data_IF_697360862781
#
_entry.id   IF_697360862781
#
_cell.length_a   1.000
_cell.length_b   1.000
_cell.length_c   1.000
_cell.angle_alpha   90.00
_cell.angle_beta   90.00
_cell.angle_gamma   90.00
#
_symmetry.space_group_name_H-M   'P 1'
#
loop_
_entity.id
_entity.type
_entity.pdbx_description
1 polymer ?
#
# COMPACT_ATOMS: atom_id res chain seq x y z
N UNK A 1 42.94 19.49 57.08
CA UNK A 1 41.71 20.49 56.26
C UNK A 1 42.42 20.16 54.99
N UNK A 2 41.38 19.40 54.10
CA UNK A 2 41.54 19.72 52.58
C UNK A 2 40.13 19.84 52.16
N UNK A 3 39.59 20.64 51.43
CA UNK A 3 38.35 20.75 50.94
C UNK A 3 37.73 19.74 49.75
N UNK A 4 36.51 19.26 49.80
CA UNK A 4 36.05 18.66 49.13
C UNK A 4 35.31 18.88 47.39
N UNK A 5 35.99 18.51 46.25
CA UNK A 5 35.82 18.60 45.02
C UNK A 5 34.67 17.53 44.79
N UNK A 6 33.76 18.84 45.04
CA UNK A 6 31.81 18.43 44.25
C UNK A 6 32.38 18.38 42.43
N UNK A 7 32.38 16.69 42.15
CA UNK A 7 32.06 16.68 40.66
C UNK A 7 30.95 16.65 40.14
N UNK A 8 30.47 17.96 39.43
CA UNK A 8 29.32 18.13 38.40
C UNK A 8 29.35 16.50 37.90
N UNK A 9 28.50 15.72 38.05
CA UNK A 9 27.82 14.67 37.00
C UNK A 9 26.95 15.87 36.07
N UNK A 10 27.58 15.82 34.76
CA UNK A 10 26.76 16.31 33.89
C UNK A 10 26.50 15.26 33.30
N UNK A 11 24.74 14.84 33.12
CA UNK A 11 23.88 13.82 32.99
C UNK A 11 24.05 14.16 31.24
N UNK A 12 24.55 13.58 30.53
CA UNK A 12 24.50 13.08 29.24
C UNK A 12 23.27 12.86 28.88
N UNK A 13 22.26 13.90 28.91
CA UNK A 13 21.04 13.98 28.44
C UNK A 13 20.88 12.70 27.05
N UNK A 14 20.12 11.42 27.10
CA UNK A 14 19.80 10.44 25.96
C UNK A 14 19.83 11.55 24.86
N UNK A 15 19.95 11.58 23.67
CA UNK A 15 19.84 12.37 22.65
C UNK A 15 18.53 11.59 22.50
N UNK A 16 17.53 12.76 21.64
CA UNK A 16 16.17 12.04 21.02
C UNK A 16 16.80 11.26 19.82
N UNK A 17 16.24 9.53 19.44
CA UNK A 17 16.36 9.47 18.54
C UNK A 17 15.30 10.15 17.29
N UNK A 18 15.88 9.58 16.15
CA UNK A 18 15.06 10.39 15.18
C UNK A 18 14.63 9.40 13.86
N UNK A 19 13.33 9.42 14.04
CA UNK A 19 13.27 8.84 11.92
C UNK A 19 13.07 9.52 10.80
N UNK A 20 13.84 9.36 9.85
CA UNK A 20 12.55 10.54 8.90
C UNK A 20 11.54 9.05 7.53
N UNK A 21 10.42 9.83 7.84
CA UNK A 21 9.65 8.78 7.21
C UNK A 21 9.85 9.80 5.56
N UNK A 22 9.74 9.09 4.73
CA UNK A 22 9.66 9.85 3.07
C UNK A 22 9.04 8.89 2.50
N UNK A 23 7.66 8.62 2.66
CA UNK A 23 6.78 8.27 1.71
C UNK A 23 6.35 8.92 -0.07
N UNK A 24 6.44 7.84 -0.75
CA UNK A 24 5.80 9.29 -2.00
C UNK A 24 4.76 9.52 -1.90
N UNK A 25 4.26 11.41 -1.01
CA UNK A 25 3.54 12.05 -1.35
C UNK A 25 2.39 11.98 -2.03
N UNK A 26 2.35 11.59 -3.40
CA UNK A 26 1.57 12.20 -4.40
C UNK A 26 0.89 10.43 -4.02
N UNK A 27 1.63 9.30 -3.26
CA UNK A 27 0.79 8.22 -3.30
C UNK A 27 -0.16 8.15 -2.13
N UNK A 28 -1.42 7.73 -1.66
CA UNK A 28 -2.22 7.96 -0.46
C UNK A 28 -2.09 7.11 0.23
N UNK A 29 -1.63 5.28 -0.22
CA UNK A 29 -1.59 4.59 0.24
C UNK A 29 -0.18 4.50 0.93
N UNK A 30 0.85 5.27 0.20
CA UNK A 30 2.00 5.15 0.85
C UNK A 30 2.37 6.59 2.49
N UNK A 31 1.57 7.13 2.17
CA UNK A 31 1.55 7.93 3.25
C UNK A 31 0.48 7.65 4.20
N UNK A 32 -0.63 7.22 4.25
CA UNK A 32 -1.32 6.50 4.99
C UNK A 32 -0.56 5.65 6.03
N UNK A 33 0.02 4.49 5.43
CA UNK A 33 0.77 3.44 5.49
C UNK A 33 2.13 3.99 6.82
N UNK A 34 2.77 5.04 6.28
CA UNK A 34 3.92 5.76 6.76
C UNK A 34 3.29 6.59 8.23
N UNK A 35 2.00 6.73 8.10
CA UNK A 35 1.37 7.57 9.39
C UNK A 35 1.56 6.20 10.25
N UNK A 36 0.63 5.66 9.81
CA UNK A 36 0.31 4.21 11.30
C UNK A 36 1.27 3.70 11.63
N UNK A 37 2.67 3.60 10.95
CA UNK A 37 3.69 2.95 11.64
C UNK A 37 3.98 4.36 12.66
N UNK A 38 4.24 5.38 12.02
CA UNK A 38 4.65 6.79 12.69
C UNK A 38 4.16 6.85 14.14
N UNK A 39 2.72 7.07 13.99
CA UNK A 39 1.73 6.67 15.65
C UNK A 39 2.07 5.75 16.65
N UNK A 40 2.80 4.77 15.96
CA UNK A 40 3.06 3.52 17.06
C UNK A 40 4.93 3.58 17.28
N UNK A 41 5.51 4.97 17.33
CA UNK A 41 6.48 4.84 16.96
C UNK A 41 6.63 5.31 18.90
N UNK A 42 7.70 4.72 19.64
CA UNK A 42 7.79 5.64 20.94
C UNK A 42 7.73 6.91 21.18
N UNK A 43 7.24 7.87 22.06
CA UNK A 43 7.62 8.90 22.51
C UNK A 43 8.88 9.98 22.38
N UNK A 44 9.82 8.93 22.59
CA UNK A 44 11.48 9.20 22.96
C UNK A 44 12.01 8.73 21.46
N UNK A 45 11.09 9.04 20.16
CA UNK A 45 11.44 9.04 18.54
C UNK A 45 11.05 10.01 18.09
N UNK A 46 11.99 11.16 17.74
CA UNK A 46 11.38 12.38 16.98
C UNK A 46 11.06 11.84 15.38
N UNK A 47 9.46 11.99 15.16
CA UNK A 47 9.82 11.22 13.71
C UNK A 47 8.88 12.35 12.87
N UNK A 48 9.87 12.67 12.09
CA UNK A 48 9.71 13.75 10.79
C UNK A 48 9.22 13.28 9.34
N UNK A 49 8.76 13.92 8.78
CA UNK A 49 8.47 13.53 7.18
C UNK A 49 8.67 14.60 6.54
N UNK A 50 9.19 13.69 4.83
CA UNK A 50 9.21 14.75 4.06
C UNK A 50 8.91 13.98 2.90
N UNK A 51 8.57 15.31 1.30
CA UNK A 51 8.52 14.51 0.36
C UNK A 51 8.54 15.47 -0.73
N UNK A 52 8.14 15.14 -2.00
CA UNK A 52 8.26 16.34 -3.15
C UNK A 52 6.80 16.83 -3.41
N UNK A 53 6.13 16.15 -3.02
CA UNK A 53 4.96 16.49 -3.14
C UNK A 53 3.71 17.79 -2.13
N UNK A 54 2.78 18.46 -2.15
CA UNK A 54 2.03 18.74 -1.36
C UNK A 54 0.69 17.74 -1.14
N UNK A 55 0.30 17.04 -2.44
CA UNK A 55 -0.43 15.63 -2.55
C UNK A 55 -0.45 15.24 -1.18
N UNK A 56 -1.49 14.90 -0.74
CA UNK A 56 -2.01 14.37 0.58
C UNK A 56 -1.13 14.41 2.15
N UNK A 57 -0.12 15.66 1.88
CA UNK A 57 0.63 16.01 2.99
C UNK A 57 -0.07 16.36 4.31
N UNK A 58 -1.42 16.94 3.97
CA UNK A 58 -2.40 17.45 5.00
C UNK A 58 -2.77 16.20 5.80
N UNK A 59 -3.14 14.79 5.28
CA UNK A 59 -3.13 13.49 5.98
C UNK A 59 -2.19 13.78 7.49
N UNK A 60 -0.49 14.11 7.00
CA UNK A 60 0.44 14.08 7.94
C UNK A 60 0.53 14.78 8.64
N UNK A 61 -0.43 16.51 8.60
CA UNK A 61 -0.40 17.44 9.32
C UNK A 61 -1.27 17.13 10.36
N UNK A 62 -2.47 16.45 10.12
CA UNK A 62 -3.11 16.55 10.73
C UNK A 62 -3.31 14.83 11.85
N UNK A 63 -2.43 14.40 11.40
CA UNK A 63 -2.17 13.26 12.41
C UNK A 63 -1.09 13.80 13.75
N UNK A 64 -0.75 14.88 13.57
CA UNK A 64 -0.03 15.71 13.93
C UNK A 64 2.12 15.69 14.16
N UNK A 65 2.18 15.32 12.90
CA UNK A 65 3.54 15.31 12.14
C UNK A 65 3.99 16.20 11.26
N UNK A 66 5.48 16.68 11.59
CA UNK A 66 5.78 17.62 11.13
C UNK A 66 6.16 17.32 9.29
N UNK A 67 5.67 18.19 8.40
CA UNK A 67 6.29 17.75 7.03
C UNK A 67 7.09 18.54 6.53
N UNK A 68 8.08 18.24 5.76
CA UNK A 68 9.27 19.24 4.94
C UNK A 68 9.22 18.74 3.40
N UNK A 69 8.80 19.51 2.67
CA UNK A 69 8.41 19.56 1.12
C UNK A 69 10.04 19.94 0.51
N UNK A 70 10.33 19.23 0.07
CA UNK A 70 11.41 18.96 -1.13
C UNK A 70 11.53 19.83 -2.56
N UNK A 71 12.81 20.00 -3.01
CA UNK A 71 12.65 20.27 -4.11
C UNK A 71 13.55 18.93 -5.20
N UNK A 72 13.14 18.66 -6.23
CA UNK A 72 12.06 19.89 -7.00
C UNK A 72 10.60 19.13 -6.69
N UNK A 73 9.79 20.04 -6.43
CA UNK A 73 8.28 20.06 -6.84
C UNK A 73 7.97 19.03 -7.48
N UNK A 74 7.36 18.16 -7.61
CA UNK A 74 5.98 17.33 -8.07
C UNK A 74 5.23 18.00 -8.34
N UNK A 75 4.89 18.86 -9.43
CA UNK A 75 3.05 18.96 -9.84
C UNK A 75 2.02 17.68 -9.30
N UNK A 76 1.02 18.17 -9.79
CA UNK A 76 0.26 17.08 -9.41
C UNK A 76 -0.35 16.20 -10.91
N UNK A 77 0.44 16.95 -12.26
CA UNK A 77 0.70 15.89 -13.50
C UNK A 77 1.61 15.12 -13.27
N UNK A 78 2.61 15.58 -12.95
CA UNK A 78 4.13 14.62 -12.68
C UNK A 78 3.80 13.73 -11.89
N UNK A 79 3.02 13.67 -10.71
CA UNK A 79 2.44 12.47 -9.64
C UNK A 79 1.39 11.68 -10.23
N UNK A 80 0.85 12.59 -11.45
CA UNK A 80 -0.25 11.39 -11.65
C UNK A 80 0.13 10.50 -13.12
N UNK A 81 1.59 11.23 -13.89
CA UNK A 81 2.24 10.24 -14.07
C UNK A 81 3.08 8.85 -13.83
N UNK A 82 3.54 9.04 -12.49
CA UNK A 82 4.40 8.85 -11.90
C UNK A 82 3.50 7.63 -11.18
N UNK A 83 2.19 7.64 -10.80
CA UNK A 83 1.18 6.69 -10.41
C UNK A 83 1.33 5.91 -11.56
N UNK A 84 0.63 6.14 -12.61
CA UNK A 84 0.58 5.33 -14.16
C UNK A 84 1.52 4.70 -14.01
N UNK A 85 2.69 5.34 -14.20
CA UNK A 85 3.97 4.30 -14.19
C UNK A 85 3.82 3.18 -13.15
N UNK A 86 3.79 3.15 -12.02
CA UNK A 86 4.15 2.67 -10.29
C UNK A 86 2.49 1.27 -11.44
N UNK A 87 1.56 1.97 -11.70
CA UNK A 87 0.71 1.12 -12.29
C UNK A 87 1.14 0.53 -13.11
N UNK A 88 1.81 0.52 -14.06
CA UNK A 88 2.61 -0.35 -15.30
C UNK A 88 1.40 0.57 -16.25
N UNK A 89 0.58 1.12 -16.52
CA UNK A 89 0.00 2.06 -17.42
C UNK A 89 1.18 2.45 -18.19
N UNK A 90 2.21 2.81 -17.90
CA UNK A 90 2.91 3.95 -18.48
C UNK A 90 4.43 2.85 -18.75
N UNK A 91 4.98 2.51 -19.14
CA UNK A 91 6.48 2.39 -19.41
C UNK A 91 7.76 3.40 -19.51
N UNK A 92 7.35 4.78 -19.70
CA UNK A 92 8.25 5.51 -19.59
C UNK A 92 8.29 6.22 -18.04
N UNK A 93 9.48 6.14 -17.38
CA UNK A 93 9.08 6.40 -16.18
C UNK A 93 9.48 8.37 -16.18
N UNK A 94 8.64 8.85 -14.79
CA UNK A 94 8.66 9.90 -15.13
C UNK A 94 9.59 11.05 -15.08
N UNK A 95 10.76 9.88 -14.10
CA UNK A 95 12.11 10.80 -13.58
C UNK A 95 13.10 10.83 -14.33
N UNK A 96 13.18 11.86 -14.76
CA UNK A 96 14.64 12.36 -15.93
C UNK A 96 15.36 12.64 -14.92
N UNK A 97 16.71 12.13 -15.35
CA UNK A 97 18.19 12.46 -14.67
C UNK A 97 18.31 13.66 -13.90
N UNK A 98 18.13 14.78 -14.52
CA UNK A 98 18.80 16.19 -13.94
C UNK A 98 17.17 16.10 -12.69
N UNK A 99 15.66 15.91 -12.49
CA UNK A 99 14.90 15.49 -11.55
C UNK A 99 15.57 14.49 -10.37
N UNK A 100 15.86 13.38 -10.50
CA UNK A 100 16.54 12.46 -10.04
C UNK A 100 17.87 12.61 -9.17
N UNK A 101 18.84 13.67 -10.27
CA UNK A 101 20.21 14.29 -9.29
C UNK A 101 19.45 15.35 -8.53
N UNK A 102 18.72 16.43 -8.67
CA UNK A 102 17.97 16.88 -7.57
C UNK A 102 17.62 16.93 -6.40
N UNK A 103 16.64 15.88 -6.45
CA UNK A 103 15.94 14.92 -5.79
C UNK A 103 17.06 14.48 -4.46
N UNK A 104 17.89 13.34 -5.13
CA UNK A 104 18.86 12.86 -4.63
C UNK A 104 19.98 14.45 -3.24
N UNK A 105 19.95 15.22 -4.23
CA UNK A 105 20.59 16.80 -3.75
C UNK A 105 19.79 17.16 -2.57
N UNK A 106 18.81 16.93 -2.80
CA UNK A 106 17.72 17.53 -1.76
C UNK A 106 17.60 16.64 -0.11
N UNK A 107 17.33 15.28 -0.64
CA UNK A 107 17.72 14.70 0.62
C UNK A 107 18.65 14.48 1.12
N UNK A 108 19.82 14.36 0.56
CA UNK A 108 21.36 14.62 1.21
C UNK A 108 21.33 15.85 1.91
N UNK A 109 20.86 16.69 1.60
CA UNK A 109 20.94 18.22 2.40
C UNK A 109 20.26 18.15 3.71
N UNK A 110 18.83 17.47 3.13
CA UNK A 110 17.70 17.12 4.84
C UNK A 110 18.51 16.06 5.50
N UNK A 111 19.24 14.95 5.33
CA UNK A 111 19.94 13.86 6.11
C UNK A 111 20.91 14.69 6.81
N UNK A 112 21.82 15.53 6.15
CA UNK A 112 22.94 16.21 7.19
C UNK A 112 22.32 16.88 7.96
N UNK A 113 21.45 17.57 7.57
CA UNK A 113 21.04 18.95 8.44
C UNK A 113 19.90 18.13 9.61
N UNK A 114 19.26 16.85 9.09
CA UNK A 114 18.18 16.38 10.46
C UNK A 114 19.60 15.13 11.11
N UNK A 115 19.80 14.67 11.01
CA UNK A 115 20.67 13.33 11.38
C UNK A 115 19.96 12.59 11.83
N UNK A 116 18.85 11.92 11.06
CA UNK A 116 18.51 10.59 11.50
C UNK A 116 18.67 9.60 11.53
N UNK A 117 18.27 9.09 12.56
CA UNK A 117 19.00 6.87 13.09
C UNK A 117 18.44 6.05 11.70
N UNK A 118 17.41 6.87 11.10
CA UNK A 118 16.84 6.04 9.98
C UNK A 118 16.17 6.52 9.02
N UNK A 119 16.18 6.01 8.07
CA UNK A 119 14.68 6.56 7.29
C UNK A 119 13.99 5.58 6.71
N UNK A 120 12.57 5.24 6.96
CA UNK A 120 11.15 4.65 6.17
C UNK A 120 10.99 5.21 4.92
N UNK A 121 10.72 4.50 4.63
CA UNK A 121 10.35 4.82 3.00
C UNK A 121 9.21 3.71 2.59
N UNK A 122 8.23 4.39 1.55
CA UNK A 122 7.74 3.76 0.53
C UNK A 122 8.16 3.18 -0.54
N UNK A 123 7.42 3.52 -2.16
CA UNK A 123 8.37 3.49 -3.26
C UNK A 123 9.01 4.69 -3.28
N UNK A 124 10.10 5.13 -2.40
CA UNK A 124 10.72 6.28 -3.00
C UNK A 124 12.16 5.89 -3.60
N UNK A 125 12.20 6.22 -4.91
CA UNK A 125 13.69 5.47 -5.36
C UNK A 125 14.55 6.18 -5.03
N UNK A 126 14.89 7.50 -5.13
CA UNK A 126 15.89 8.46 -4.60
C UNK A 126 16.65 7.92 -3.42
N UNK A 127 15.83 7.61 -2.14
CA UNK A 127 16.31 7.60 -1.29
C UNK A 127 17.14 6.06 -1.29
N UNK A 128 17.07 5.19 -2.54
CA UNK A 128 18.22 4.17 -2.43
C UNK A 128 19.35 4.81 -2.32
N UNK A 129 19.48 5.78 -2.94
CA UNK A 129 21.01 6.48 -3.24
C UNK A 129 21.25 7.46 -1.96
N UNK A 130 20.16 8.67 -1.77
CA UNK A 130 20.36 9.30 -0.94
C UNK A 130 21.07 8.94 0.26
N UNK A 131 20.39 7.92 0.99
CA UNK A 131 20.45 7.78 2.15
C UNK A 131 21.48 6.20 2.17
N UNK A 132 21.73 5.53 1.39
CA UNK A 132 23.59 5.02 1.17
C UNK A 132 24.79 5.42 1.58
N UNK A 133 24.37 7.07 0.72
CA UNK A 133 25.16 7.89 0.28
C UNK A 133 25.52 8.92 1.58
N UNK A 134 24.45 9.04 2.49
CA UNK A 134 25.03 9.39 4.31
C UNK A 134 25.00 8.32 4.65
N UNK A 135 25.23 6.86 4.38
CA UNK A 135 25.28 5.99 5.51
C UNK A 135 23.59 5.70 6.51
N UNK A 136 22.91 6.00 6.15
CA UNK A 136 21.79 6.21 7.47
C UNK A 136 21.22 5.20 6.77
N UNK A 137 20.67 4.04 7.68
CA UNK A 137 19.98 2.53 7.59
C UNK A 137 18.48 2.90 6.87
N UNK A 138 18.16 2.21 5.97
CA UNK A 138 16.84 2.57 5.23
C UNK A 138 16.18 1.49 5.33
N UNK A 139 14.80 1.83 5.76
CA UNK A 139 13.57 0.25 6.00
C UNK A 139 12.44 1.16 5.02
N UNK A 140 12.36 -0.45 4.37
CA UNK A 140 11.04 -0.07 3.17
C UNK A 140 9.80 -0.75 3.79
N UNK A 141 8.69 -0.21 4.23
CA UNK A 141 8.10 -0.92 4.31
C UNK A 141 6.88 -1.23 3.35
N UNK A 142 6.41 -2.43 2.59
CA UNK A 142 5.90 -2.58 1.02
C UNK A 142 5.22 -3.96 1.48
N UNK A 143 3.91 -3.66 0.39
CA UNK A 143 3.22 -4.96 -0.23
C UNK A 143 4.59 -6.36 -0.74
N UNK A 144 4.12 -7.00 -0.03
CA UNK A 144 4.53 -8.59 -0.25
C UNK A 144 5.02 -8.55 -2.14
N UNK A 145 3.54 -8.69 -2.60
CA UNK A 145 3.66 -9.21 -3.96
C UNK A 145 4.89 -8.04 -4.87
N UNK A 146 5.35 -6.87 -4.25
CA UNK A 146 6.32 -6.11 -5.18
C UNK A 146 7.98 -6.30 -3.82
N UNK A 147 8.20 -7.48 -3.50
CA UNK A 147 9.31 -7.95 -2.27
C UNK A 147 9.70 -8.31 -3.41
N UNK A 148 11.35 -8.39 -3.14
CA UNK A 148 12.16 -9.80 -3.63
C UNK A 148 11.83 -10.93 -2.80
N UNK A 149 12.04 -10.93 -1.88
CA UNK A 149 10.90 -11.78 -0.88
C UNK A 149 10.01 -12.69 -1.47
N UNK A 150 9.13 -12.24 -2.42
CA UNK A 150 8.09 -13.11 -3.08
C UNK A 150 8.63 -13.16 -4.54
N UNK A 151 9.55 -12.58 -5.55
CA UNK A 151 10.53 -13.30 -6.25
C UNK A 151 10.80 -14.52 -6.03
N UNK A 152 11.74 -14.49 -5.09
CA UNK A 152 12.69 -16.18 -4.63
C UNK A 152 12.10 -16.71 -3.93
N UNK A 153 10.95 -16.62 -3.88
CA UNK A 153 9.96 -17.74 -3.11
C UNK A 153 9.08 -18.46 -4.24
N UNK A 154 8.78 -17.25 -4.92
CA UNK A 154 8.16 -17.67 -5.97
C UNK A 154 8.52 -18.92 -6.91
N UNK A 155 10.05 -18.05 -7.58
CA UNK A 155 10.76 -18.90 -8.34
C UNK A 155 11.08 -20.49 -7.29
N UNK A 156 11.54 -20.72 -6.31
CA UNK A 156 11.94 -22.06 -5.63
C UNK A 156 10.76 -23.16 -5.80
N UNK A 157 9.35 -22.23 -5.81
CA UNK A 157 8.51 -23.62 -5.89
C UNK A 157 7.76 -23.54 -6.81
N UNK A 158 8.33 -22.65 -8.21
CA UNK A 158 7.69 -22.39 -8.54
C UNK A 158 6.05 -22.28 -9.05
N UNK A 159 6.28 -21.10 -8.27
CA UNK A 159 4.18 -20.26 -8.31
C UNK A 159 4.80 -18.96 -8.20
N UNK A 160 4.18 -17.88 -8.71
CA UNK A 160 4.00 -16.53 -8.88
C UNK A 160 2.51 -16.52 -7.61
N UNK A 161 1.93 -17.27 -7.44
CA UNK A 161 0.58 -17.04 -7.00
C UNK A 161 -0.23 -15.76 -7.71
N UNK A 162 -0.27 -15.72 -8.97
CA UNK A 162 -1.29 -15.24 -9.77
C UNK A 162 -2.21 -15.60 -10.55
N UNK A 163 -1.52 -17.59 -10.49
CA UNK A 163 -2.66 -18.02 -11.24
C UNK A 163 -3.61 -19.30 -9.61
N UNK A 164 -4.30 -19.90 -10.26
CA UNK A 164 -4.96 -20.14 -9.56
C UNK A 164 -4.34 -21.79 -9.35
N UNK A 165 -3.79 -22.10 -10.56
CA UNK A 165 -2.90 -23.48 -10.67
C UNK A 165 -3.92 -24.91 -10.33
N UNK A 166 -4.83 -24.50 -10.78
CA UNK A 166 -6.29 -25.77 -11.06
C UNK A 166 -5.84 -26.34 -12.37
N UNK A 167 -5.22 -26.59 -13.27
CA UNK A 167 -4.88 -26.51 -14.14
C UNK A 167 -3.40 -27.29 -15.10
N UNK A 168 -2.91 -28.45 -15.19
CA UNK A 168 -1.57 -28.51 -15.71
C UNK A 168 -1.06 -27.32 -16.56
N UNK A 169 -1.96 -27.07 -17.78
CA UNK A 169 -1.52 -25.49 -18.28
C UNK A 169 -1.54 -24.01 -17.76
N UNK A 170 -1.99 -24.02 -16.67
CA UNK A 170 -2.12 -22.87 -15.31
C UNK A 170 -0.74 -23.10 -14.42
N UNK A 171 -0.32 -24.31 -14.31
CA UNK A 171 0.60 -24.70 -13.35
C UNK A 171 2.37 -24.49 -14.56
N UNK A 172 1.95 -24.82 -15.65
CA UNK A 172 2.77 -24.90 -16.52
C UNK A 172 3.29 -23.34 -16.78
N UNK A 173 2.46 -22.21 -16.83
CA UNK A 173 2.15 -20.85 -17.39
C UNK A 173 2.86 -19.93 -15.75
N UNK A 174 2.46 -20.75 -14.85
CA UNK A 174 2.54 -19.98 -13.37
C UNK A 174 4.39 -20.30 -13.26
N UNK A 175 4.26 -21.45 -13.27
CA UNK A 175 6.23 -22.19 -13.28
C UNK A 175 7.20 -20.89 -14.37
N UNK A 176 6.04 -20.81 -15.23
CA UNK A 176 7.37 -20.08 -16.23
C UNK A 176 7.54 -18.20 -16.36
N UNK A 177 6.33 -17.91 -15.70
CA UNK A 177 5.89 -16.54 -15.10
C UNK A 177 7.01 -16.46 -13.59
N UNK A 178 7.29 -17.83 -13.11
CA UNK A 178 8.09 -17.32 -11.85
C UNK A 178 9.25 -17.49 -12.37
N UNK A 179 9.66 -17.74 -12.98
CA UNK A 179 11.31 -17.89 -13.32
C UNK A 179 11.59 -17.02 -14.84
N UNK A 180 10.68 -16.38 -15.38
CA UNK A 180 10.57 -15.13 -15.64
C UNK A 180 10.94 -14.02 -15.00
N UNK A 181 9.87 -13.84 -14.29
CA UNK A 181 9.73 -12.72 -12.69
C UNK A 181 10.90 -12.59 -12.12
N UNK A 182 11.36 -13.47 -11.74
CA UNK A 182 12.67 -13.69 -10.88
C UNK A 182 14.04 -13.45 -11.58
N UNK A 183 13.78 -13.58 -13.17
CA UNK A 183 15.19 -13.35 -14.18
C UNK A 183 15.31 -11.65 -14.13
N UNK A 184 13.91 -11.51 -13.94
CA UNK A 184 13.89 -9.63 -14.77
C UNK A 184 13.95 -8.54 -13.43
N UNK A 185 13.28 -9.58 -12.24
CA UNK A 185 13.78 -8.90 -10.84
C UNK A 185 15.21 -8.67 -10.35
N UNK A 186 15.79 -10.23 -10.42
CA UNK A 186 17.37 -9.99 -10.28
C UNK A 186 17.93 -9.50 -11.34
N UNK A 187 18.11 -9.70 -12.37
CA UNK A 187 19.25 -9.52 -13.54
C UNK A 187 18.84 -8.38 -14.63
N UNK A 188 17.64 -7.46 -14.44
CA UNK A 188 17.28 -6.53 -15.07
C UNK A 188 17.68 -5.20 -14.35
N UNK A 189 18.17 -4.26 -14.97
CA UNK A 189 19.46 -3.36 -13.93
C UNK A 189 17.97 -2.28 -13.71
N UNK A 190 18.47 -1.43 -12.76
CA UNK A 190 17.82 -0.26 -12.98
C UNK A 190 17.83 0.77 -13.86
N UNK A 191 17.08 1.38 -14.23
CA UNK A 191 17.50 2.39 -15.59
C UNK A 191 19.17 2.74 -15.58
N UNK A 192 19.67 2.96 -16.70
CA UNK A 192 20.63 3.66 -16.83
C UNK A 192 20.95 4.80 -15.99
N UNK A 193 19.76 6.36 -15.86
CA UNK A 193 19.95 7.13 -15.35
C UNK A 193 19.92 6.99 -13.44
N UNK A 194 18.92 5.81 -13.21
CA UNK A 194 19.74 5.61 -11.58
C UNK A 194 21.25 5.25 -11.22
N UNK A 195 21.47 4.20 -12.22
CA UNK A 195 23.19 4.10 -12.03
C UNK A 195 23.96 5.34 -12.03
N UNK A 196 23.77 5.66 -13.27
CA UNK A 196 24.62 7.50 -12.78
C UNK A 196 24.78 7.80 -12.17
N UNK A 197 23.86 8.33 -11.56
CA UNK A 197 23.15 9.14 -10.38
C UNK A 197 23.83 8.71 -9.29
N UNK A 198 23.37 7.41 -9.40
CA UNK A 198 23.90 6.91 -8.20
C UNK A 198 25.70 6.58 -7.94
N UNK A 199 26.20 6.33 -9.13
CA UNK A 199 27.49 6.54 -9.29
C UNK A 199 28.72 8.20 -9.06
N UNK A 200 27.62 8.86 -9.64
CA UNK A 200 28.04 10.24 -9.03
C UNK A 200 27.79 11.05 -7.57
N UNK A 201 27.21 9.76 -7.18
CA UNK A 201 26.63 10.31 -5.73
C UNK A 201 28.02 9.03 -4.55
N UNK A 202 28.56 8.59 -5.08
CA UNK A 202 29.30 7.50 -4.59
C UNK A 202 28.65 6.24 -4.33
N UNK A 203 27.70 6.23 -4.61
CA UNK A 203 26.40 4.90 -4.60
C UNK A 203 26.55 3.38 -5.32
N UNK A 204 27.33 2.39 -5.02
CA UNK A 204 27.22 1.17 -5.96
C UNK A 204 25.49 0.86 -5.72
N UNK A 205 24.43 0.62 -7.04
CA UNK A 205 23.13 -0.36 -6.60
C UNK A 205 23.43 -1.58 -6.69
N UNK A 206 22.95 -2.02 -6.23
CA UNK A 206 22.41 -3.86 -6.55
C UNK A 206 22.24 -3.74 -8.08
N UNK A 207 22.79 -5.12 -8.50
CA UNK A 207 22.25 -5.45 -10.29
C UNK A 207 20.93 -5.60 -9.80
N UNK A 208 19.85 -5.56 -10.55
CA UNK A 208 18.08 -6.10 -11.02
C UNK A 208 17.45 -4.95 -10.18
N UNK A 209 16.25 -4.83 -11.01
CA UNK A 209 15.08 -3.97 -10.05
C UNK A 209 14.50 -4.49 -9.21
N UNK A 210 14.77 -5.35 -8.24
CA UNK A 210 14.12 -5.66 -7.25
C UNK A 210 15.30 -5.64 -6.18
N UNK A 211 16.33 -5.77 -6.74
CA UNK A 211 17.49 -5.93 -6.03
C UNK A 211 17.59 -4.25 -5.42
N UNK A 212 18.19 -3.78 -6.78
CA UNK A 212 18.42 -2.49 -6.24
C UNK A 212 17.65 -1.51 -5.51
N UNK A 213 16.43 -2.00 -5.29
CA UNK A 213 15.16 -1.20 -4.45
C UNK A 213 14.62 -2.20 -3.54
N UNK A 214 15.88 -2.69 -2.76
CA UNK A 214 15.86 -3.51 -1.58
C UNK A 214 16.50 -2.70 -0.59
N UNK A 215 16.10 -2.58 0.74
CA UNK A 215 16.38 -2.04 1.82
C UNK A 215 17.55 -2.59 2.73
N UNK A 216 18.00 -2.00 3.85
CA UNK A 216 18.52 -2.75 4.76
C UNK A 216 17.81 -3.58 5.72
N UNK A 217 16.09 -2.96 5.92
CA UNK A 217 15.09 -3.60 6.59
C UNK A 217 14.01 -3.48 5.63
N UNK A 218 13.27 -5.07 5.21
CA UNK A 218 12.03 -4.86 4.31
C UNK A 218 11.16 -5.16 5.12
N UNK A 219 10.24 -4.62 5.78
CA UNK A 219 8.87 -4.98 6.54
C UNK A 219 7.83 -5.10 5.50
N UNK A 220 7.20 -6.30 5.29
CA UNK A 220 6.25 -6.74 4.31
C UNK A 220 5.20 -6.59 5.39
N UNK A 221 3.97 -5.77 5.08
CA UNK A 221 2.73 -5.17 5.82
C UNK A 221 1.80 -5.69 5.36
N UNK A 222 2.00 -6.91 5.45
CA UNK A 222 0.64 -8.12 4.64
C UNK A 222 -0.04 -9.25 6.02
N UNK A 223 -0.62 -9.49 5.92
CA UNK A 223 -1.19 -10.32 6.91
C UNK A 223 -0.55 -12.15 6.80
N UNK A 224 -0.32 -12.00 7.83
CA UNK A 224 0.72 -13.64 7.56
C UNK A 224 -0.58 -14.93 7.24
N UNK A 225 -1.55 -14.86 7.51
CA UNK A 225 -2.76 -16.20 7.20
C UNK A 225 -2.78 -15.94 5.28
N UNK A 226 -2.25 -14.66 5.12
CA UNK A 226 -2.75 -14.89 3.45
C UNK A 226 -1.80 -14.93 2.71
N UNK A 227 -0.70 -15.01 3.33
CA UNK A 227 1.19 -15.45 2.40
C UNK A 227 0.82 -16.75 2.06
N UNK A 228 1.79 -17.03 0.87
CA UNK A 228 2.05 -18.61 0.64
C UNK A 228 2.60 -19.51 2.07
N UNK A 229 2.01 -20.46 2.51
CA UNK A 229 2.80 -21.31 3.36
C UNK A 229 3.70 -21.89 3.20
N UNK A 230 4.72 -21.99 2.15
CA UNK A 230 6.34 -21.91 1.75
C UNK A 230 6.89 -21.25 1.99
N UNK A 231 6.27 -20.22 1.99
CA UNK A 231 7.15 -18.63 2.07
C UNK A 231 8.18 -18.63 3.10
N UNK A 232 9.04 -18.46 2.70
CA UNK A 232 10.68 -18.26 3.68
C UNK A 232 11.18 -16.68 3.29
N UNK A 233 11.12 -16.33 4.27
CA UNK A 233 11.33 -14.76 4.53
C UNK A 233 13.23 -14.41 4.05
N UNK A 234 13.37 -13.98 3.14
CA UNK A 234 14.94 -13.68 3.14
C UNK A 234 15.73 -12.59 4.38
N UNK A 235 17.12 -13.10 4.32
CA UNK A 235 17.55 -11.89 4.92
C UNK A 235 17.02 -10.38 4.85
N UNK A 236 17.39 -9.40 6.09
CA UNK A 236 16.81 -8.26 6.25
C UNK A 236 15.26 -8.46 5.46
N UNK A 237 14.14 -9.20 5.51
CA UNK A 237 12.94 -8.91 5.46
C UNK A 237 11.84 -9.63 6.50
N UNK A 238 11.31 -8.83 6.97
CA UNK A 238 10.06 -9.27 8.20
C UNK A 238 8.88 -9.22 7.62
N UNK A 239 7.72 -10.01 7.79
CA UNK A 239 6.49 -10.38 8.05
C UNK A 239 5.70 -8.99 9.45
N UNK A 240 5.38 -8.33 8.98
CA UNK A 240 4.70 -6.92 10.18
C UNK A 240 3.74 -7.27 10.47
N UNK A 241 2.47 -7.57 9.68
CA UNK A 241 1.35 -7.78 9.71
C UNK A 241 0.28 -6.49 9.08
N UNK A 242 -0.72 -6.75 8.75
CA UNK A 242 -1.45 -5.82 8.16
C UNK A 242 -1.23 -4.19 8.44
N UNK A 243 -1.05 -3.16 7.62
CA UNK A 243 -0.71 -2.19 7.86
C UNK A 243 -1.80 -1.42 6.89
N UNK A 244 -3.05 -0.31 7.38
CA UNK A 244 -3.94 -0.24 6.47
C UNK A 244 -4.35 1.20 7.18
N UNK A 245 -5.45 2.04 6.31
CA UNK A 245 -5.38 3.61 7.08
C UNK A 245 -6.38 3.62 8.31
N UNK A 246 -6.14 4.34 9.04
CA UNK A 246 -6.69 4.37 10.20
C UNK A 246 -6.95 5.76 10.65
N UNK A 247 -7.36 6.65 9.12
CA UNK A 247 -7.73 7.98 9.15
C UNK A 247 -8.88 8.26 10.05
N UNK A 248 -8.26 9.43 10.81
CA UNK A 248 -10.01 9.86 11.49
C UNK A 248 -11.23 10.57 10.38
N UNK A 249 -12.02 10.83 10.94
CA UNK A 249 -12.95 11.58 10.44
C UNK A 249 -14.33 10.68 10.94
N UNK A 250 -15.31 11.31 10.35
CA UNK A 250 -17.04 10.39 10.59
C UNK A 250 -17.87 9.82 9.32
N UNK A 251 -18.40 9.04 9.53
CA UNK A 251 -19.17 8.21 9.33
C UNK A 251 -20.78 8.94 8.72
N UNK A 252 -20.86 9.52 7.53
CA UNK A 252 -21.83 10.24 7.80
C UNK A 252 -23.42 9.43 7.41
N UNK A 253 -24.06 10.26 8.90
CA UNK A 253 -25.51 10.03 8.76
C UNK A 253 -26.04 9.13 7.98
N UNK A 254 -26.21 9.26 6.62
CA UNK A 254 -26.67 8.46 5.73
C UNK A 254 -26.71 7.56 5.02
N UNK A 255 -25.22 6.46 5.82
CA UNK A 255 -24.86 5.53 5.82
C UNK A 255 -25.08 4.95 6.45
N UNK A 256 -25.20 5.49 7.77
CA UNK A 256 -26.05 4.72 8.93
C UNK A 256 -27.62 4.45 8.66
N UNK A 257 -28.07 5.08 7.91
CA UNK A 257 -29.57 5.20 7.63
C UNK A 257 -29.41 4.14 6.69
N UNK A 258 -29.03 3.98 5.33
CA UNK A 258 -28.49 2.98 4.49
C UNK A 258 -28.43 1.41 5.38
N UNK A 259 -27.61 1.36 6.25
CA UNK A 259 -27.42 0.59 6.58
C UNK A 259 -28.66 -0.34 7.53
N UNK A 260 -29.50 0.18 8.28
CA UNK A 260 -30.14 0.21 8.69
C UNK A 260 -31.75 -0.50 8.13
N UNK A 261 -31.48 0.36 6.98
CA UNK A 261 -32.85 0.02 6.00
C UNK A 261 -33.00 -1.19 5.50
N UNK A 262 -33.72 -2.33 4.66
CA UNK A 262 -34.66 -3.75 4.07
C UNK A 262 -33.41 -3.89 3.12
N UNK A 263 -32.75 -2.75 2.55
CA UNK A 263 -31.83 -4.01 2.05
C UNK A 263 -30.46 -3.86 1.93
N UNK A 264 -29.66 -4.70 1.85
CA UNK A 264 -28.12 -5.13 2.00
C UNK A 264 -27.54 -3.69 1.04
N UNK A 265 -26.18 -3.54 2.11
CA UNK A 265 -25.36 -2.51 2.00
C UNK A 265 -24.10 -2.78 0.79
N UNK A 266 -23.36 -2.60 -0.25
CA UNK A 266 -22.53 -3.17 -0.69
C UNK A 266 -21.97 -1.94 -0.82
N UNK A 267 -20.31 -1.94 -0.29
CA UNK A 267 -19.29 -1.34 -0.71
C UNK A 267 -18.41 -1.25 -2.05
N UNK A 268 -18.45 -0.29 -2.80
CA UNK A 268 -17.69 -0.21 -3.81
C UNK A 268 -16.72 0.78 -4.21
N UNK A 269 -15.29 0.51 -4.05
CA UNK A 269 -13.96 1.17 -3.82
C UNK A 269 -13.03 0.82 -5.04
N UNK A 270 -12.04 1.12 -6.15
CA UNK A 270 -11.38 1.30 -6.50
C UNK A 270 -9.81 1.72 -6.55
N UNK A 271 -9.91 2.64 -5.20
CA UNK A 271 -8.87 3.12 -4.97
C UNK A 271 -8.69 4.11 -6.12
N UNK A 272 -7.32 4.60 -6.19
CA UNK A 272 -6.46 5.32 -6.98
C UNK A 272 -5.87 5.21 -8.56
N UNK A 273 -6.40 3.47 -8.53
CA UNK A 273 -6.42 2.84 -9.49
C UNK A 273 -7.27 2.66 -10.65
N UNK A 274 -8.77 3.56 -10.64
CA UNK A 274 -9.93 3.25 -10.99
C UNK A 274 -9.85 4.08 -12.37
N UNK A 275 -10.62 3.78 -13.30
CA UNK A 275 -10.94 4.57 -14.10
C UNK A 275 -12.23 4.92 -14.53
N UNK A 276 -12.45 6.24 -15.38
CA UNK A 276 -13.88 6.67 -15.38
C UNK A 276 -14.69 5.49 -15.86
N UNK A 277 -14.57 5.02 -17.10
CA UNK A 277 -15.12 3.93 -17.70
C UNK A 277 -15.80 2.87 -16.73
N UNK A 278 -14.43 2.45 -16.32
CA UNK A 278 -14.82 1.26 -15.77
C UNK A 278 -15.77 1.19 -14.33
N UNK A 279 -15.36 2.24 -13.95
CA UNK A 279 -16.40 2.91 -12.77
C UNK A 279 -18.14 3.07 -12.90
N UNK A 280 -18.41 3.63 -14.27
CA UNK A 280 -19.48 4.01 -14.37
C UNK A 280 -19.69 2.76 -15.04
N UNK A 281 -19.19 2.24 -15.31
CA UNK A 281 -19.98 0.23 -16.28
C UNK A 281 -20.45 -0.61 -14.85
N UNK A 282 -19.90 -0.32 -13.96
CA UNK A 282 -19.96 -1.35 -12.70
C UNK A 282 -21.24 -0.56 -12.10
N UNK A 283 -21.08 0.95 -11.45
CA UNK A 283 -21.68 1.33 -10.92
C UNK A 283 -23.23 1.56 -11.67
N UNK A 284 -23.92 1.63 -12.82
CA UNK A 284 -25.07 1.11 -13.78
C UNK A 284 -24.97 0.55 -14.05
N UNK A 285 -24.47 -1.10 -13.96
CA UNK A 285 -24.59 -2.66 -13.42
C UNK A 285 -25.22 -2.88 -12.19
N UNK A 286 -24.44 -2.26 -11.00
CA UNK A 286 -24.98 -2.09 -9.57
C UNK A 286 -26.17 -1.43 -9.66
N UNK A 287 -26.73 -0.39 -10.48
CA UNK A 287 -27.80 0.22 -10.18
C UNK A 287 -29.34 -0.96 -10.61
N UNK A 288 -28.68 -1.88 -10.81
CA UNK A 288 -30.18 -3.03 -11.14
C UNK A 288 -30.02 -4.32 -10.08
N UNK A 289 -29.25 -3.89 -9.29
CA UNK A 289 -29.17 -4.91 -8.11
C UNK A 289 -30.05 -4.43 -7.24
N UNK A 290 -30.77 -5.43 -6.35
CA UNK A 290 -31.35 -5.09 -5.10
C UNK A 290 -30.93 -4.88 -3.84
N UNK A 291 -30.15 -3.64 -3.75
CA UNK A 291 -28.99 -2.69 -2.93
C UNK A 291 -28.86 -1.77 -2.60
N UNK A 292 -28.47 -1.23 -2.00
CA UNK A 292 -27.77 0.04 -1.79
C UNK A 292 -26.14 0.04 -2.02
N UNK A 293 -25.48 1.06 -2.68
CA UNK A 293 -24.14 0.77 -2.93
C UNK A 293 -23.59 2.29 -2.40
N UNK A 294 -22.45 2.01 -1.83
CA UNK A 294 -22.05 3.12 -1.09
C UNK A 294 -20.21 3.43 -1.85
N UNK A 295 -20.25 4.06 -2.78
CA UNK A 295 -18.98 4.18 -3.32
C UNK A 295 -18.11 5.56 -3.15
N UNK A 296 -17.43 5.91 -2.23
CA UNK A 296 -16.63 6.45 -2.21
C UNK A 296 -15.13 6.93 -3.88
N UNK A 297 -16.38 7.19 -5.06
CA UNK A 297 -15.11 7.01 -6.13
C UNK A 297 -15.31 8.26 -6.58
N UNK A 298 -15.48 9.44 -6.21
CA UNK A 298 -16.18 10.91 -6.97
C UNK A 298 -14.99 11.50 -7.50
N UNK A 299 -13.87 11.21 -7.11
CA UNK A 299 -12.54 11.90 -8.11
C UNK A 299 -12.61 10.88 -9.12
N UNK A 300 -13.00 9.92 -9.21
CA UNK A 300 -13.34 9.28 -10.45
C UNK A 300 -14.18 9.90 -11.92
N UNK A 301 -15.13 10.76 -11.38
CA UNK A 301 -16.41 10.72 -11.87
C UNK A 301 -16.68 12.80 -12.02
N UNK A 302 -17.25 12.66 -13.46
CA UNK A 302 -17.49 14.28 -13.82
C UNK A 302 -18.65 14.38 -12.98
N UNK A 303 -19.51 15.73 -13.09
CA UNK A 303 -20.59 15.93 -12.24
C UNK A 303 -21.62 15.43 -13.33
N UNK A 304 -21.90 15.54 -14.42
CA UNK A 304 -22.60 15.14 -15.53
C UNK A 304 -22.86 13.36 -15.21
N UNK A 305 -21.58 12.52 -14.99
CA UNK A 305 -21.83 11.00 -14.68
C UNK A 305 -23.50 11.15 -13.41
N UNK A 306 -22.31 11.91 -12.19
CA UNK A 306 -23.54 11.97 -10.89
C UNK A 306 -25.23 12.41 -11.34
N UNK A 307 -25.20 12.55 -12.63
CA UNK A 307 -26.77 13.30 -12.77
C UNK A 307 -27.63 11.54 -13.25
N UNK A 308 -27.02 10.64 -14.15
CA UNK A 308 -27.19 10.05 -14.75
C UNK A 308 -27.36 8.41 -13.90
N UNK A 309 -26.81 8.38 -12.76
CA UNK A 309 -26.26 7.19 -11.60
C UNK A 309 -28.20 6.81 -10.83
N UNK A 310 -28.14 5.80 -11.15
CA UNK A 310 -28.94 5.19 -10.24
C UNK A 310 -29.43 5.40 -8.67
N UNK A 311 -30.71 5.48 -8.48
CA UNK A 311 -31.35 6.35 -6.87
C UNK A 311 -30.39 5.21 -5.93
N UNK A 312 -30.29 3.73 -6.09
CA UNK A 312 -29.44 2.89 -5.36
C UNK A 312 -28.02 3.77 -5.12
N UNK A 313 -27.53 4.34 -6.13
CA UNK A 313 -25.90 4.26 -5.66
C UNK A 313 -25.92 5.38 -5.22
N UNK A 314 -25.00 5.93 -4.16
CA UNK A 314 -24.51 6.99 -3.37
C UNK A 314 -23.01 6.97 -3.35
N UNK A 315 -22.60 8.07 -4.54
CA UNK A 315 -21.20 8.59 -4.66
C UNK A 315 -21.29 9.37 -3.88
N UNK A 316 -19.64 9.17 -3.01
CA UNK A 316 -18.86 10.33 -1.84
C UNK A 316 -17.56 10.15 -2.39
N UNK A 317 -17.23 11.55 -1.29
CA UNK A 317 -15.53 11.62 -1.22
C UNK A 317 -14.96 10.37 -0.48
N UNK A 318 -13.99 10.57 -0.04
CA UNK A 318 -13.17 9.32 1.05
C UNK A 318 -14.27 9.51 2.57
N UNK A 319 -13.94 8.22 2.45
CA UNK A 319 -15.01 7.70 3.71
C UNK A 319 -13.90 6.78 4.72
N UNK A 320 -14.49 6.73 6.13
CA UNK A 320 -13.07 6.13 7.27
C UNK A 320 -13.78 4.64 7.45
N UNK A 321 -13.59 4.00 6.03
CA UNK A 321 -14.10 3.04 6.13
C UNK A 321 -14.08 1.25 6.95
N UNK A 322 -12.72 1.83 7.92
CA UNK A 322 -12.54 1.32 9.31
C UNK A 322 -13.53 1.29 10.17
N UNK A 323 -14.32 2.23 10.32
CA UNK A 323 -15.07 2.28 11.25
C UNK A 323 -16.54 1.74 10.50
N UNK A 324 -16.85 1.66 9.33
CA UNK A 324 -17.96 0.82 8.81
C UNK A 324 -18.87 -0.54 9.10
N UNK A 325 -18.04 -1.31 10.32
CA UNK A 325 -18.00 -2.59 10.37
C UNK A 325 -18.86 -3.13 9.75
N UNK A 326 -20.22 -3.69 10.68
CA UNK A 326 -21.06 -4.50 9.84
C UNK A 326 -21.95 -3.89 8.98
N UNK A 327 -21.94 -2.82 8.74
CA UNK A 327 -22.90 -2.04 8.36
C UNK A 327 -22.57 -1.98 6.80
N UNK A 328 -21.49 -2.90 6.11
CA UNK A 328 -21.72 -3.59 4.66
C UNK A 328 -21.50 -5.32 4.36
N UNK A 329 -22.33 -5.66 4.14
CA UNK A 329 -22.71 -6.99 3.77
C UNK A 329 -21.91 -7.43 2.39
N UNK A 330 -21.26 -7.08 1.76
CA UNK A 330 -20.50 -6.83 0.23
C UNK A 330 -19.49 -5.85 0.24
N UNK A 331 -18.47 -5.95 -0.41
CA UNK A 331 -17.39 -5.26 -0.77
C UNK A 331 -17.09 -5.67 -2.04
N UNK A 332 -17.19 -4.37 -2.93
CA UNK A 332 -16.76 -4.72 -4.51
C UNK A 332 -15.00 -4.05 -4.83
N UNK A 333 -13.92 -4.91 -4.82
CA UNK A 333 -12.54 -3.70 -4.82
C UNK A 333 -11.94 -3.95 -6.05
N UNK A 334 -11.18 -3.28 -5.81
CA UNK A 334 -10.10 -3.28 -7.30
C UNK A 334 -8.78 -4.68 -6.46
N UNK A 335 -9.10 -4.67 -5.26
CA UNK A 335 -7.49 -5.57 -4.97
C UNK A 335 -6.10 -4.71 -4.19
N UNK A 336 -6.17 -3.61 -4.30
CA UNK A 336 -5.16 -3.00 -3.33
C UNK A 336 -5.24 -3.47 -1.63
N UNK A 337 -3.98 -3.18 -1.59
CA UNK A 337 -3.69 -4.03 -0.17
C UNK A 337 -3.83 -3.51 0.61
N UNK A 338 -4.30 -2.33 1.18
CA UNK A 338 -5.27 -1.27 2.52
C UNK A 338 -6.64 -1.74 1.78
N UNK A 339 -7.04 -1.59 0.66
CA UNK A 339 -8.69 -2.19 1.04
C UNK A 339 -9.00 -3.36 0.63
N UNK A 340 -7.96 -4.59 0.44
CA UNK A 340 -8.13 -6.26 0.29
C UNK A 340 -7.96 -6.11 2.30
N UNK A 341 -7.19 -5.37 2.91
CA UNK A 341 -6.98 -5.50 4.31
C UNK A 341 -8.06 -5.30 5.04
N UNK A 342 -8.53 -3.63 4.74
CA UNK A 342 -9.62 -3.64 5.24
C UNK A 342 -10.73 -4.54 5.30
N UNK A 343 -11.29 -5.28 4.01
CA UNK A 343 -12.37 -6.19 4.13
C UNK A 343 -11.63 -7.31 4.93
N UNK A 344 -11.11 -7.31 5.12
CA UNK A 344 -10.33 -8.83 5.38
C UNK A 344 -10.72 -8.34 7.14
N UNK A 345 -9.82 -7.32 7.79
CA UNK A 345 -10.31 -6.66 9.15
C UNK A 345 -11.81 -6.93 9.19
N UNK A 346 -12.37 -6.08 8.41
CA UNK A 346 -14.08 -6.06 8.78
C UNK A 346 -14.69 -7.06 8.78
N UNK A 347 -14.37 -8.39 8.11
CA UNK A 347 -14.86 -9.45 7.58
C UNK A 347 -15.59 -9.71 6.75
N UNK A 348 -15.66 -8.49 5.66
CA UNK A 348 -16.47 -8.64 4.32
C UNK A 348 -16.42 -9.40 3.64
N UNK A 349 -17.04 -10.33 3.26
CA UNK A 349 -16.79 -10.97 1.65
C UNK A 349 -16.53 -10.07 0.43
N UNK A 350 -15.90 -10.22 -0.43
CA UNK A 350 -15.73 -9.52 -1.14
C UNK A 350 -15.60 -10.16 -3.05
N UNK A 351 -16.06 -8.95 -4.05
CA UNK A 351 -15.73 -9.17 -5.09
C UNK A 351 -14.37 -8.43 -5.58
N UNK A 352 -12.92 -9.52 -6.21
CA UNK A 352 -12.14 -8.52 -6.68
C UNK A 352 -12.22 -8.34 -8.14
N UNK A 353 -12.21 -6.93 -8.51
CA UNK A 353 -11.43 -6.78 -9.70
C UNK A 353 -10.77 -5.99 -9.76
N UNK A 354 -9.04 -6.47 -10.20
CA UNK A 354 -7.89 -6.36 -10.17
C UNK A 354 -7.69 -5.62 -11.83
N UNK A 355 -6.64 -4.29 -11.52
CA UNK A 355 -6.19 -3.72 -12.36
C UNK A 355 -5.12 -3.61 -12.94
N UNK A 356 -4.27 -4.53 -11.61
CA UNK A 356 -2.64 -4.51 -11.39
C UNK A 356 -2.23 -6.46 -11.40
N UNK A 357 -0.80 -6.68 -11.65
CA UNK A 357 -0.55 -7.54 -10.82
C UNK A 357 -0.55 -7.71 -9.40
N UNK A 358 -0.73 -7.54 -8.96
CA UNK A 358 -0.43 -7.19 -7.08
C UNK A 358 -1.60 -7.34 -6.62
N UNK A 359 -2.63 -6.18 -7.25
CA UNK A 359 -3.83 -6.26 -6.81
C UNK A 359 -4.79 -7.58 -7.19
N UNK A 360 -3.90 -8.35 -8.25
CA UNK A 360 -4.40 -9.85 -8.77
C UNK A 360 -3.66 -10.51 -7.62
N UNK A 361 -3.01 -10.25 -6.96
CA UNK A 361 -2.33 -11.44 -6.09
C UNK A 361 -3.17 -11.37 -4.96
N UNK A 362 -3.46 -10.49 -4.41
CA UNK A 362 -4.33 -10.12 -2.96
C UNK A 362 -5.69 -10.77 -2.85
N UNK A 363 -6.57 -10.39 -4.43
CA UNK A 363 -7.37 -10.67 -4.27
C UNK A 363 -7.59 -12.21 -4.21
N UNK A 364 -6.53 -13.21 -5.27
CA UNK A 364 -6.14 -14.42 -5.60
C UNK A 364 -5.82 -14.84 -4.44
N UNK A 365 -5.43 -14.91 -2.69
CA UNK A 365 -4.81 -15.35 -1.75
C UNK A 365 -6.53 -15.01 -1.22
N UNK A 366 -7.27 -14.24 -0.76
CA UNK A 366 -8.88 -14.18 -0.65
C UNK A 366 -9.31 -15.55 -1.23
N UNK A 367 -9.65 -15.32 -2.51
CA UNK A 367 -10.22 -16.18 -3.30
C UNK A 367 -9.88 -17.98 -2.95
N UNK A 368 -8.46 -18.28 -2.74
CA UNK A 368 -7.82 -19.18 -2.02
C UNK A 368 -8.57 -19.58 -0.63
N UNK A 369 -8.54 -18.53 0.06
CA UNK A 369 -9.37 -18.74 1.70
C UNK A 369 -10.52 -18.78 1.94
N UNK A 370 -11.41 -18.92 0.29
CA UNK A 370 -13.15 -18.77 0.21
C UNK A 370 -13.99 -17.60 0.53
N UNK A 371 -12.75 -16.38 0.81
CA UNK A 371 -13.39 -15.20 1.56
C UNK A 371 -13.92 -14.50 0.16
N UNK A 372 -13.67 -14.59 -0.69
CA UNK A 372 -13.23 -13.81 -1.87
C UNK A 372 -13.97 -14.24 -3.55
N UNK A 373 -14.30 -13.57 -4.17
CA UNK A 373 -14.69 -13.68 -5.72
C UNK A 373 -13.84 -13.36 -6.76
N UNK A 374 -13.55 -13.51 -7.93
CA UNK A 374 -12.67 -12.38 -8.48
C UNK A 374 -13.13 -12.28 -9.80
N UNK A 375 -13.06 -11.18 -10.39
CA UNK A 375 -13.38 -10.53 -11.71
C UNK A 375 -12.66 -10.14 -12.33
N UNK A 376 -12.52 -10.81 -13.95
CA UNK A 376 -11.59 -9.32 -14.69
C UNK A 376 -12.33 -8.74 -15.15
N UNK A 377 -11.23 -7.49 -15.34
CA UNK A 377 -11.61 -5.82 -15.64
C UNK A 377 -12.53 -6.54 -17.16
N UNK A 378 -12.31 -7.34 -17.82
CA UNK A 378 -12.99 -7.59 -19.31
C UNK A 378 -14.68 -8.24 -18.92
N UNK A 379 -14.98 -8.70 -17.81
CA UNK A 379 -16.36 -9.18 -17.27
C UNK A 379 -16.48 -8.31 -16.52
N UNK A 380 -15.90 -7.78 -15.75
CA UNK A 380 -16.79 -6.41 -14.84
C UNK A 380 -17.83 -5.65 -15.73
N UNK A 381 -16.92 -5.14 -16.70
CA UNK A 381 -17.69 -4.15 -17.56
C UNK A 381 -19.03 -5.13 -18.43
N UNK A 382 -19.02 -5.87 -18.62
CA UNK A 382 -20.16 -6.65 -19.01
C UNK A 382 -21.14 -7.48 -18.28
N UNK A 383 -20.69 -7.60 -17.06
CA UNK A 383 -21.08 -8.57 -15.66
C UNK A 383 -22.66 -8.18 -15.43
N UNK A 384 -23.42 -9.48 -15.58
CA UNK A 384 -24.71 -9.38 -14.60
C UNK A 384 -24.43 -9.34 -13.46
N UNK A 385 -24.15 -7.66 -12.85
CA UNK A 385 -23.79 -7.44 -11.43
C UNK A 385 -25.31 -7.82 -10.10
N UNK A 386 -26.09 -7.45 -11.29
CA UNK A 386 -27.69 -7.78 -10.22
C UNK A 386 -27.16 -8.91 -9.64
N UNK A 387 -26.82 -10.39 -10.89
CA UNK A 387 -26.99 -11.36 -10.64
C UNK A 387 -25.61 -12.29 -9.36
N UNK A 388 -24.41 -11.31 -10.14
CA UNK A 388 -23.42 -11.42 -9.28
C UNK A 388 -22.95 -10.91 -7.49
N UNK A 389 -23.93 -10.10 -7.30
CA UNK A 389 -24.08 -9.22 -5.79
C UNK A 389 -25.53 -10.34 -5.65
N UNK A 390 -26.32 -11.02 -5.83
CA UNK A 390 -27.38 -11.66 -5.56
C UNK A 390 -26.37 -13.15 -5.12
N UNK A 391 -26.03 -13.77 -5.74
CA UNK A 391 -25.14 -14.69 -5.66
C UNK A 391 -24.30 -14.35 -5.00
N UNK A 392 -22.93 -13.32 -4.76
CA UNK A 392 -22.49 -13.07 -3.24
C UNK A 392 -22.77 -13.20 -2.23
N UNK A 393 -24.19 -12.45 -1.93
CA UNK A 393 -25.17 -12.08 -0.85
C UNK A 393 -25.64 -13.58 -0.33
N UNK A 394 -25.89 -14.38 -1.20
CA UNK A 394 -26.51 -15.70 -0.55
C UNK A 394 -25.29 -16.97 -0.37
N UNK A 395 -24.11 -16.45 -0.62
CA UNK A 395 -23.05 -17.16 -0.26
C UNK A 395 -22.29 -17.16 1.06
N UNK A 396 -23.31 -17.73 2.16
CA UNK A 396 -23.68 -17.95 3.75
C UNK A 396 -21.89 -18.80 3.82
N UNK A 397 -20.95 -19.74 2.85
CA UNK A 397 -19.64 -20.03 3.29
C UNK A 397 -19.14 -18.76 2.56
N UNK A 398 -18.69 -18.32 1.90
CA UNK A 398 -17.84 -17.17 1.53
C UNK A 398 -18.12 -16.02 2.56
N UNK A 399 -19.04 -15.94 3.07
CA UNK A 399 -19.54 -14.92 4.67
C UNK A 399 -18.63 -15.41 5.42
N UNK A 400 -19.08 -17.01 5.79
CA UNK A 400 -18.40 -17.21 7.00
C UNK A 400 -16.68 -17.38 6.72
N UNK A 401 -15.92 -18.09 6.14
CA UNK A 401 -15.07 -17.59 5.50
C UNK A 401 -14.20 -16.17 5.42
N UNK A 402 -14.63 -15.05 5.34
CA UNK A 402 -14.94 -13.72 5.25
C UNK A 402 -14.98 -13.07 6.74
N UNK A 403 -15.71 -13.57 7.71
CA UNK A 403 -15.49 -13.58 9.04
C UNK A 403 -14.94 -14.37 9.94
N UNK A 404 -13.89 -15.64 9.80
CA UNK A 404 -12.87 -16.18 9.93
C UNK A 404 -11.23 -15.64 9.28
N UNK A 405 -11.44 -15.26 8.78
CA UNK A 405 -10.14 -14.14 7.85
C UNK A 405 -10.52 -12.77 9.15
N UNK A 406 -11.24 -11.68 9.21
CA UNK A 406 -11.44 -11.22 10.51
C UNK A 406 -10.52 -11.86 11.75
N UNK A 407 -11.65 -12.73 11.98
CA UNK A 407 -11.07 -13.26 13.53
C UNK A 407 -9.54 -13.85 13.78
N UNK A 408 -8.65 -14.08 12.60
CA UNK A 408 -7.51 -14.12 12.32
C UNK A 408 -6.49 -12.98 11.97
N UNK A 409 -7.16 -11.98 11.97
CA UNK A 409 -6.62 -10.75 11.60
C UNK A 409 -6.52 -9.70 13.43
N UNK A 410 -7.61 -10.39 14.20
CA UNK A 410 -7.79 -9.90 15.14
C UNK A 410 -6.58 -10.05 16.24
N UNK A 411 -5.96 -8.70 16.49
CA UNK A 411 -4.70 -8.58 17.92
C UNK A 411 -3.13 -8.55 16.59
N UNK A 412 -3.23 -8.72 15.56
CA UNK A 412 -2.62 -8.29 14.51
C UNK A 412 -1.86 -6.90 14.27
N UNK A 413 -1.01 -6.45 15.23
CA UNK A 413 -0.66 -4.98 14.84
C UNK A 413 0.74 -4.69 14.22
N UNK A 414 0.56 -4.57 13.20
CA UNK A 414 1.24 -4.63 11.96
C UNK A 414 2.17 -3.57 12.00
N UNK A 415 1.46 -1.86 12.28
CA UNK A 415 1.91 -0.76 12.60
C UNK A 415 3.08 -1.02 14.05
N UNK A 416 2.25 -1.65 14.70
CA UNK A 416 2.92 -1.71 16.07
C UNK A 416 4.39 -2.91 15.98
N UNK A 417 4.28 -3.88 15.15
CA UNK A 417 5.62 -4.55 14.77
C UNK A 417 6.39 -3.99 13.93
N UNK A 418 6.27 -3.17 13.02
CA UNK A 418 7.06 -2.25 12.06
C UNK A 418 7.79 -1.07 13.07
N UNK A 419 7.07 -0.36 13.99
CA UNK A 419 7.63 0.28 14.74
C UNK A 419 8.55 -0.24 16.09
N UNK A 420 8.44 -1.83 16.68
CA UNK A 420 9.45 -2.40 16.95
C UNK A 420 10.54 -2.90 16.40
N UNK A 421 10.36 -3.20 14.64
CA UNK A 421 11.44 -3.55 13.84
C UNK A 421 12.18 -2.42 13.54
N UNK A 422 11.96 -1.30 13.33
CA UNK A 422 12.63 -0.25 13.48
C UNK A 422 13.10 0.48 14.48
N UNK A 423 12.81 0.39 15.65
CA UNK A 423 13.63 0.89 16.93
C UNK A 423 14.58 -0.01 17.11
N UNK A 424 14.46 -1.38 17.00
CA UNK A 424 15.74 -2.19 16.88
C UNK A 424 16.97 -1.57 16.05
N UNK A 425 16.86 -0.77 15.20
CA UNK A 425 18.14 -0.24 14.23
C UNK A 425 18.58 1.05 15.17
N UNK A 426 17.87 1.87 15.64
CA UNK A 426 18.18 3.13 16.37
C UNK A 426 18.74 3.24 17.51
#
# INVERSE_FOLDING_TARGET
MPEGTTGCAVAVGKSTSRVLFAPETFNFAEVTRAIEVARRMPSTVECVFAGFSRRNSEYIKAAGFDFRLLTPHLSDEEGRLALEFDQGRSLRHPFTEPMLAQRVASERVLLRCLRPDAVVIGVTPSQFISARAECVPLVFVRPFAYSLAHLEAARKVGATGFLPRTTPEECLVDNAAAHLLHTVGTRVPLSRTFHRVAKANGVSLPQGLFAGLTADLNLIASAPHLLPRWLEMPDGHQVVGPVYANLPGEVPEFVTDLAAGPKPLVYFAVGSSGNRELVLDVLRGLGRADCQVLAPVRSHLHQEDLETLPLNIHVTDWIPTHQLGDAVDLAITHGGEGTVQTSCVQGWPFIGIPLQLEQRFNVQRCVAFGSARLVSQKEARRADWAALVREALADDVMRSRARRVAELMKGLDGPGQAAEAICKLL
#
